data_IF_087249718727
#
_entry.id   IF_087249718727
#
_cell.length_a   1.000
_cell.length_b   1.000
_cell.length_c   1.000
_cell.angle_alpha   90.00
_cell.angle_beta   90.00
_cell.angle_gamma   90.00
#
_symmetry.space_group_name_H-M   'P 1'
#
loop_
_entity.id
_entity.type
_entity.pdbx_description
1 polymer ?
#
# COMPACT_ATOMS: atom_id res chain seq x y z
N UNK A 1 0.87 10.54 -21.14
CA UNK A 1 0.43 9.89 -20.38
C UNK A 1 1.15 10.08 -19.10
N UNK A 2 0.33 10.06 -17.38
CA UNK A 2 1.04 10.34 -16.48
C UNK A 2 1.46 8.48 -16.52
N UNK A 3 2.23 7.77 -15.44
CA UNK A 3 2.09 6.76 -15.01
C UNK A 3 1.01 5.71 -14.26
N UNK A 4 1.10 4.68 -14.80
CA UNK A 4 0.00 3.95 -13.85
C UNK A 4 0.32 4.36 -12.49
N UNK A 5 -1.03 4.42 -11.61
CA UNK A 5 -1.12 4.58 -10.13
C UNK A 5 -1.61 3.16 -9.31
N UNK A 6 -0.85 3.49 -7.99
CA UNK A 6 -1.75 2.52 -7.15
C UNK A 6 -1.54 3.25 -5.60
N UNK A 7 -3.34 3.07 -5.21
CA UNK A 7 -3.30 3.50 -3.63
C UNK A 7 -3.26 2.53 -2.86
N UNK A 8 -2.34 2.00 -1.82
CA UNK A 8 -2.50 0.66 -1.13
C UNK A 8 -3.84 0.93 0.40
N UNK A 9 -4.52 0.63 0.89
CA UNK A 9 -5.30 1.44 1.75
C UNK A 9 -5.74 0.33 2.99
N UNK A 10 -5.15 0.80 4.50
CA UNK A 10 -5.29 -0.69 5.12
C UNK A 10 -6.26 0.46 6.50
N UNK A 11 -6.48 -0.43 7.49
CA UNK A 11 -7.05 0.61 8.64
C UNK A 11 -6.12 1.73 9.22
N UNK A 12 -5.14 1.77 9.81
CA UNK A 12 -4.35 2.73 10.37
C UNK A 12 -3.53 3.32 9.30
N UNK A 13 -3.02 3.06 8.56
CA UNK A 13 -1.83 3.46 7.69
C UNK A 13 -0.65 3.66 8.38
N UNK A 14 -0.63 2.68 9.38
CA UNK A 14 0.94 2.38 9.64
C UNK A 14 1.83 1.39 9.68
N UNK A 15 0.98 0.28 9.47
CA UNK A 15 1.73 -1.08 8.86
C UNK A 15 1.85 -1.73 7.78
N UNK A 16 0.42 -2.37 7.16
CA UNK A 16 -0.07 -2.81 6.02
C UNK A 16 0.61 -1.96 4.94
N UNK A 17 -0.06 -0.70 4.63
CA UNK A 17 0.17 0.05 3.28
C UNK A 17 0.81 1.02 3.24
N UNK A 18 1.78 1.00 4.53
CA UNK A 18 2.66 1.82 4.50
C UNK A 18 4.03 0.72 4.34
N UNK A 19 3.87 -0.20 4.20
CA UNK A 19 4.98 -1.79 4.32
C UNK A 19 4.59 -1.62 2.29
N UNK A 20 3.55 -1.43 1.93
CA UNK A 20 2.87 -2.44 0.90
C UNK A 20 3.79 -0.53 0.04
N UNK A 21 3.45 0.74 0.50
CA UNK A 21 3.95 1.77 -0.27
C UNK A 21 5.80 1.73 -0.77
N UNK A 22 6.43 1.34 0.48
CA UNK A 22 7.82 1.26 0.26
C UNK A 22 8.17 0.16 -0.44
N UNK A 23 7.41 -1.25 -0.71
CA UNK A 23 7.93 -2.41 -1.27
C UNK A 23 7.48 -1.27 -2.35
N UNK A 24 6.62 -1.39 -2.92
CA UNK A 24 6.15 -0.90 -4.35
C UNK A 24 6.78 0.38 -5.02
N UNK A 25 7.37 0.97 -4.13
CA UNK A 25 8.30 2.11 -4.39
C UNK A 25 9.52 1.33 -5.09
N UNK A 26 9.75 0.55 -4.06
CA UNK A 26 11.63 -0.11 -4.34
C UNK A 26 11.27 -0.70 -5.38
N UNK A 27 9.88 -1.18 -5.62
CA UNK A 27 9.77 -2.37 -7.19
C UNK A 27 9.84 -1.72 -7.82
N UNK A 28 8.79 -0.84 -8.34
CA UNK A 28 8.34 0.20 -9.35
C UNK A 28 9.30 0.89 -9.81
N UNK A 29 9.72 1.63 -8.86
CA UNK A 29 10.26 2.84 -8.91
C UNK A 29 9.62 4.15 -9.52
N UNK A 30 10.24 4.92 -10.50
CA UNK A 30 9.25 5.80 -11.26
C UNK A 30 8.27 5.21 -12.39
N UNK A 31 8.35 4.54 -12.64
CA UNK A 31 7.28 3.59 -13.55
C UNK A 31 5.87 3.60 -13.46
N UNK A 32 5.79 3.61 -11.91
CA UNK A 32 3.93 3.45 -11.06
C UNK A 32 4.14 4.52 -9.67
N UNK A 33 3.06 5.41 -10.16
CA UNK A 33 2.75 6.41 -8.85
C UNK A 33 2.34 5.37 -7.52
N UNK A 34 3.03 5.58 -6.65
CA UNK A 34 2.45 5.10 -5.24
C UNK A 34 2.33 5.63 -4.42
N UNK A 35 1.35 5.31 -3.70
CA UNK A 35 0.40 6.14 -2.47
C UNK A 35 -0.35 5.13 -1.19
N UNK A 36 -0.84 5.76 -0.29
CA UNK A 36 -1.02 5.06 0.60
C UNK A 36 -1.78 5.64 1.88
N UNK A 37 -3.19 5.35 2.37
CA UNK A 37 -3.84 6.46 3.10
C UNK A 37 -5.06 4.91 4.21
N UNK A 38 -4.74 5.49 5.16
CA UNK A 38 -5.92 4.81 6.22
C UNK A 38 -7.12 5.23 6.34
N UNK A 39 -8.11 4.21 6.77
CA UNK A 39 -9.68 4.64 7.22
C UNK A 39 -9.61 5.25 7.94
N UNK A 40 -8.95 5.13 8.90
CA UNK A 40 -8.74 6.01 10.23
C UNK A 40 -7.03 5.96 10.93
N UNK A 41 -6.44 6.95 9.85
CA UNK A 41 -4.95 6.93 10.18
C UNK A 41 -4.88 6.88 11.90
N UNK A 42 -3.86 6.51 12.04
CA UNK A 42 -3.20 6.24 13.13
C UNK A 42 -2.63 7.72 13.72
N UNK A 43 -1.56 8.02 12.43
CA UNK A 43 -1.05 9.97 12.63
C UNK A 43 0.26 9.56 12.86
N UNK A 44 0.37 7.90 12.70
CA UNK A 44 2.23 7.67 12.95
C UNK A 44 2.63 5.97 12.04
N UNK A 45 3.95 6.23 11.93
CA UNK A 45 4.49 4.97 11.65
C UNK A 45 4.56 4.11 12.55
N UNK A 46 4.04 2.73 12.68
CA UNK A 46 4.63 1.81 13.03
C UNK A 46 6.22 1.87 13.34
N UNK A 47 6.94 1.46 14.55
CA UNK A 47 8.16 1.29 14.81
C UNK A 47 8.90 -0.26 14.56
N UNK A 48 8.19 -0.98 14.40
CA UNK A 48 8.32 -2.47 13.31
C UNK A 48 8.05 -2.32 11.80
N UNK A 49 7.62 -1.55 11.35
CA UNK A 49 6.92 -1.00 10.10
C UNK A 49 8.64 -0.47 9.46
N UNK A 50 9.29 -0.22 10.11
CA UNK A 50 10.62 0.95 9.57
C UNK A 50 11.92 -0.41 9.78
N UNK A 51 11.36 -1.19 10.79
CA UNK A 51 12.71 -1.87 11.32
C UNK A 51 12.60 -3.06 10.20
N UNK A 52 11.29 -3.77 9.93
CA UNK A 52 11.08 -4.60 9.00
C UNK A 52 11.54 -4.34 7.49
N UNK A 53 11.06 -3.19 7.27
CA UNK A 53 11.79 -2.33 5.66
C UNK A 53 12.96 -2.30 6.02
N UNK A 54 13.77 -1.51 6.27
CA UNK A 54 14.94 -1.35 6.77
C UNK A 54 16.18 -2.83 6.83
N UNK A 55 15.04 -3.74 7.21
CA UNK A 55 16.24 -5.25 7.29
C UNK A 55 16.37 -5.65 5.50
N UNK A 56 15.18 -5.19 4.75
CA UNK A 56 15.82 -5.56 3.54
C UNK A 56 16.32 -4.47 3.09
N UNK A 57 16.77 -3.58 3.24
CA UNK A 57 17.04 -2.43 2.33
C UNK A 57 15.91 -1.71 1.61
N UNK A 58 15.28 -1.56 1.59
CA UNK A 58 13.99 -0.94 1.84
C UNK A 58 13.77 0.78 2.06
N UNK A 59 14.07 1.62 1.36
CA UNK A 59 14.27 3.43 1.68
C UNK A 59 12.68 3.52 2.78
N UNK A 60 12.70 4.15 3.90
CA UNK A 60 11.67 4.24 4.94
C UNK A 60 11.81 6.11 4.91
N UNK A 61 11.96 6.45 3.62
CA UNK A 61 12.07 8.04 3.35
C UNK A 61 10.55 8.76 3.20
N UNK A 62 10.36 9.72 3.59
CA UNK A 62 9.12 10.16 3.13
C UNK A 62 7.75 9.40 4.00
N UNK A 63 8.11 8.26 4.32
CA UNK A 63 6.77 7.50 5.24
C UNK A 63 6.34 8.06 6.10
N UNK A 64 4.91 8.41 5.98
CA UNK A 64 4.22 8.91 7.23
C UNK A 64 2.42 8.22 6.89
N UNK A 65 1.83 8.54 8.06
CA UNK A 65 0.62 8.20 8.22
C UNK A 65 -0.59 9.31 8.00
N UNK A 66 -1.48 9.06 7.02
CA UNK A 66 -2.55 10.10 6.07
C UNK A 66 -3.79 9.21 5.66
N UNK A 67 -4.66 10.26 5.68
CA UNK A 67 -6.26 9.44 5.55
C UNK A 67 -6.36 9.51 3.95
N UNK A 68 -7.49 8.94 3.74
CA UNK A 68 -7.88 8.89 2.36
C UNK A 68 -8.10 10.54 1.64
N UNK A 69 -8.62 11.25 2.57
CA UNK A 69 -8.88 12.75 2.27
C UNK A 69 -7.77 13.82 1.61
N UNK A 70 -6.48 13.04 2.33
CA UNK A 70 -5.14 13.84 1.89
C UNK A 70 -5.09 13.69 0.21
N UNK A 71 -5.32 12.25 -0.28
CA UNK A 71 -5.08 11.76 -1.52
C UNK A 71 -6.29 12.19 -3.00
N UNK A 72 -5.87 12.28 -3.68
CA UNK A 72 -6.47 12.96 -5.47
C UNK A 72 -6.57 11.19 -5.89
N UNK A 73 -7.76 10.20 -4.99
CA UNK A 73 -7.64 9.16 -5.63
C UNK A 73 -8.36 8.85 -7.21
N UNK A 74 -8.95 9.94 -7.78
CA UNK A 74 -8.73 10.33 -9.15
C UNK A 74 -7.42 9.93 -10.20
N UNK A 75 -6.52 10.48 -9.25
CA UNK A 75 -5.45 10.17 -9.98
C UNK A 75 -4.95 9.48 -9.95
N UNK A 76 -5.28 8.00 -9.56
CA UNK A 76 -4.96 6.52 -9.27
C UNK A 76 -5.72 5.85 -10.42
N UNK A 77 -5.62 4.70 -10.81
CA UNK A 77 -5.80 3.97 -11.87
C UNK A 77 -6.51 2.79 -10.93
N UNK A 78 -5.73 2.44 -9.62
CA UNK A 78 -5.84 1.21 -8.91
C UNK A 78 -6.17 1.37 -7.54
N UNK A 79 -7.14 1.01 -6.88
CA UNK A 79 -6.96 0.85 -5.27
C UNK A 79 -7.09 -0.50 -4.51
N UNK A 80 -6.44 -0.62 -4.00
CA UNK A 80 -5.63 -1.92 -3.41
C UNK A 80 -6.04 -1.60 -1.92
N UNK A 81 -7.07 -3.06 -1.45
CA UNK A 81 -7.55 -2.99 -0.11
C UNK A 81 -7.14 -3.56 0.69
N UNK A 82 -6.17 -3.79 1.67
CA UNK A 82 -5.59 -4.30 2.33
C UNK A 82 -6.09 -5.62 3.63
N UNK A 83 -7.50 -4.25 4.05
CA UNK A 83 -8.32 -4.74 4.55
C UNK A 83 -9.65 -5.72 5.12
N UNK A 84 -9.91 -6.36 5.61
CA UNK A 84 -11.31 -7.00 5.72
C UNK A 84 -12.34 -6.91 5.13
N UNK A 85 -12.36 -5.15 5.45
CA UNK A 85 -13.79 -4.17 5.10
C UNK A 85 -13.99 -3.76 3.99
N UNK A 86 -15.17 -3.57 3.20
CA UNK A 86 -15.53 -3.03 2.27
C UNK A 86 -15.35 -1.48 2.24
N UNK A 87 -14.43 -1.42 1.23
CA UNK A 87 -14.53 0.34 0.88
C UNK A 87 -15.21 1.07 -0.10
N UNK A 88 -16.04 -0.24 -0.58
CA UNK A 88 -17.13 0.76 -1.62
C UNK A 88 -17.76 1.81 -1.50
N UNK A 89 -17.95 1.87 -0.01
CA UNK A 89 -18.88 2.90 0.33
C UNK A 89 -18.54 4.14 0.80
N UNK A 90 -16.59 3.75 0.63
CA UNK A 90 -15.65 5.46 0.93
C UNK A 90 -14.91 5.65 -0.16
N UNK A 91 -14.99 4.86 -1.39
CA UNK A 91 -14.57 5.40 -2.33
C UNK A 91 -15.93 6.65 -3.31
N UNK A 92 -15.58 7.58 -4.07
CA UNK A 92 -16.68 8.58 -4.44
C UNK A 92 -17.24 7.60 -5.65
N UNK A 93 -18.26 8.09 -5.87
CA UNK A 93 -19.26 7.32 -6.93
C UNK A 93 -18.16 7.60 -8.39
N UNK A 94 -17.60 8.89 -8.44
CA UNK A 94 -16.75 9.03 -9.65
C UNK A 94 -15.65 8.88 -9.96
N UNK A 95 -15.42 7.72 -8.91
CA UNK A 95 -13.74 7.00 -9.22
C UNK A 95 -13.41 6.82 -10.17
N UNK A 96 -12.37 6.72 -10.61
CA UNK A 96 -12.60 5.90 -12.26
C UNK A 96 -11.33 4.88 -12.17
N UNK A 97 -10.91 3.96 -11.21
CA UNK A 97 -10.31 3.32 -11.34
C UNK A 97 -10.75 2.03 -10.97
N UNK A 98 -10.23 0.89 -10.50
CA UNK A 98 -10.61 -0.21 -9.94
C UNK A 98 -10.36 -0.45 -8.72
N UNK A 99 -10.81 -1.60 -7.88
CA UNK A 99 -10.84 -1.98 -7.15
C UNK A 99 -9.92 -3.53 -6.68
N UNK A 100 -8.81 -3.64 -5.92
CA UNK A 100 -8.39 -5.10 -5.76
C UNK A 100 -8.19 -4.97 -4.36
N UNK A 101 -9.41 -6.34 -3.92
CA UNK A 101 -9.39 -6.47 -2.49
C UNK A 101 -7.80 -7.81 -2.11
N UNK A 102 -7.81 -7.05 -1.27
CA UNK A 102 -6.24 -8.17 -0.94
C UNK A 102 -5.95 -8.11 0.43
N UNK A 103 -7.00 -9.00 1.09
CA UNK A 103 -6.83 -8.69 2.70
C UNK A 103 -5.29 -9.51 2.82
N UNK A 104 -4.96 -8.67 3.96
CA UNK A 104 -3.64 -8.95 4.85
C UNK A 104 -3.52 -9.23 6.30
N UNK A 105 -3.32 -9.61 7.31
CA UNK A 105 -3.23 -9.91 8.23
C UNK A 105 -2.69 -9.23 8.97
N UNK A 106 -3.19 -8.61 10.04
CA UNK A 106 -3.11 -6.53 10.53
C UNK A 106 -1.64 -6.63 11.69
N UNK A 107 -0.57 -6.64 11.36
CA UNK A 107 0.32 -7.05 12.37
C UNK A 107 0.97 -6.32 14.02
N UNK A 108 -0.50 -4.62 13.55
CA UNK A 108 -0.31 -3.83 14.36
C UNK A 108 -0.41 -4.63 16.03
N UNK A 109 0.37 -4.34 16.83
CA UNK A 109 0.19 -4.75 18.66
C UNK A 109 1.38 -6.30 18.53
N UNK A 110 1.43 -6.56 17.62
CA UNK A 110 2.06 -8.28 17.60
C UNK A 110 3.53 -8.12 17.54
N UNK A 111 3.91 -9.56 17.23
CA UNK A 111 5.73 -9.16 17.38
C UNK A 111 5.91 -8.94 16.27
N UNK A 112 7.41 -8.87 16.15
CA UNK A 112 8.23 -8.32 14.93
C UNK A 112 8.06 -9.23 14.21
N UNK A 113 7.91 -10.86 14.12
CA UNK A 113 7.79 -11.78 13.54
C UNK A 113 6.36 -11.64 12.81
N UNK A 114 5.88 -11.41 13.38
CA UNK A 114 4.37 -10.93 12.57
C UNK A 114 4.24 -9.76 11.38
N UNK A 115 5.15 -8.78 12.06
CA UNK A 115 5.39 -7.41 10.77
C UNK A 115 6.61 -8.30 9.65
N UNK A 116 7.13 -9.17 9.29
CA UNK A 116 8.30 -9.42 9.04
C UNK A 116 7.44 -10.56 7.41
N UNK A 117 6.30 -11.37 8.27
CA UNK A 117 5.08 -11.97 7.44
C UNK A 117 4.71 -11.29 7.09
N UNK A 118 4.19 -10.12 7.09
CA UNK A 118 3.15 -9.13 6.42
C UNK A 118 4.15 -8.53 5.45
N UNK A 119 5.34 -8.28 5.54
CA UNK A 119 6.25 -8.25 4.40
C UNK A 119 6.15 -9.13 3.81
N UNK A 120 6.27 -10.00 3.98
CA UNK A 120 6.48 -10.91 2.93
C UNK A 120 5.11 -11.31 1.81
N UNK A 121 4.11 -11.22 2.87
CA UNK A 121 3.21 -11.28 1.82
C UNK A 121 3.10 -10.13 1.24
N UNK A 122 3.43 -8.94 1.41
CA UNK A 122 2.91 -7.71 0.33
C UNK A 122 3.79 -8.04 -0.44
N UNK A 123 5.27 -8.22 -0.50
CA UNK A 123 5.87 -8.69 -1.36
C UNK A 123 5.70 -10.01 -2.32
N UNK A 124 5.10 -10.74 -2.24
CA UNK A 124 4.38 -11.26 -3.06
C UNK A 124 3.35 -10.85 -4.01
N UNK A 125 2.59 -10.02 -3.00
CA UNK A 125 0.98 -9.40 -3.66
C UNK A 125 2.10 -8.75 -4.66
N UNK A 126 2.88 -7.59 -4.46
CA UNK A 126 3.26 -6.71 -5.60
C UNK A 126 3.92 -7.31 -6.42
N UNK A 127 4.82 -8.36 -6.23
CA UNK A 127 5.58 -8.70 -7.39
C UNK A 127 4.91 -9.77 -7.89
N UNK A 128 4.18 -10.84 -7.71
CA UNK A 128 3.22 -11.50 -8.11
C UNK A 128 2.06 -11.38 -9.15
N UNK A 129 1.11 -10.85 -8.33
CA UNK A 129 -0.22 -10.52 -8.83
C UNK A 129 -0.25 -8.75 -9.06
N UNK A 130 0.34 -7.75 -8.90
CA UNK A 130 0.25 -6.22 -9.12
C UNK A 130 1.45 -5.98 -10.51
N UNK A 131 2.55 -6.91 -10.15
CA UNK A 131 3.58 -6.37 -11.00
C UNK A 131 2.80 -6.40 -12.90
N UNK A 132 2.32 -7.57 -13.28
CA UNK A 132 1.76 -7.93 -14.63
C UNK A 132 0.48 -7.40 -14.97
N UNK A 133 -0.16 -6.49 -14.02
CA UNK A 133 -1.01 -5.46 -14.13
C UNK A 133 -1.10 -4.12 -14.12
N UNK A 134 0.17 -3.87 -13.32
CA UNK A 134 0.65 -2.43 -13.01
C UNK A 134 1.91 -2.20 -14.43
N UNK A 135 2.72 -2.96 -14.56
CA UNK A 135 3.94 -3.38 -15.70
C UNK A 135 3.81 -4.25 -16.44
N UNK A 136 2.89 -4.04 -17.54
CA UNK A 136 2.49 -4.80 -18.47
C UNK A 136 3.66 -4.84 -19.71
N UNK A 137 3.26 -6.36 -20.64
CA UNK A 137 4.98 -6.61 -21.28
C UNK A 137 4.92 -5.81 -22.18
N UNK A 138 5.87 -5.52 -22.32
CA UNK A 138 5.87 -4.07 -23.60
C UNK A 138 6.18 -2.54 -23.14
N UNK A 139 6.13 -2.89 -21.72
CA UNK A 139 6.21 -1.32 -20.94
C UNK A 139 7.57 -0.70 -20.67
#
# INVERSE_FOLDING_TARGET
MPPPGVVFICLGNSCRSIMAEALARHHFQEKVAVASAGISPLGFVARETLQVLAEIGVSIAGLRSKGLEDLSLAQYRWVVNLTKYSLEALLPSSFPGRLLNRPVADPYGRSLEHYRRTREALQRLITQELAPILLPVGS
#
